data_IF_731183979818
#
_entry.id   IF_731183979818
#
_cell.length_a   1.000
_cell.length_b   1.000
_cell.length_c   1.000
_cell.angle_alpha   90.00
_cell.angle_beta   90.00
_cell.angle_gamma   90.00
#
_symmetry.space_group_name_H-M   'P 1'
#
loop_
_entity.id
_entity.type
_entity.pdbx_description
1 polymer ?
#
# COMPACT_ATOMS: atom_id res chain seq x y z
N UNK A 1 8.15 -15.25 1.30
CA UNK A 1 7.22 -14.73 0.26
C UNK A 1 7.75 -15.47 -0.89
N UNK A 2 6.78 -15.94 -2.08
CA UNK A 2 7.04 -16.32 -3.45
C UNK A 2 7.67 -15.20 -4.34
N UNK A 3 8.80 -15.57 -4.82
CA UNK A 3 9.44 -14.39 -5.87
C UNK A 3 8.33 -14.53 -7.13
N UNK A 4 7.60 -14.76 -7.55
CA UNK A 4 6.28 -15.26 -8.03
C UNK A 4 5.21 -14.87 -8.14
N UNK A 5 5.20 -14.53 -6.65
CA UNK A 5 4.29 -14.33 -6.37
C UNK A 5 3.15 -12.75 -6.84
N UNK A 6 2.24 -12.67 -6.88
CA UNK A 6 1.20 -11.37 -6.71
C UNK A 6 1.16 -10.52 -5.64
N UNK A 7 1.77 -9.14 -5.41
CA UNK A 7 1.51 -8.92 -3.74
C UNK A 7 1.08 -7.35 -4.37
N UNK A 8 0.10 -6.88 -3.11
CA UNK A 8 -0.10 -5.86 -2.73
C UNK A 8 0.39 -5.06 -1.76
N UNK A 9 1.34 -4.04 -1.50
CA UNK A 9 1.97 -3.83 -0.06
C UNK A 9 1.08 -2.67 0.86
N UNK A 10 0.88 -2.71 1.96
CA UNK A 10 0.57 -1.49 2.69
C UNK A 10 1.55 -1.29 3.64
N UNK A 11 1.94 0.25 3.38
CA UNK A 11 2.66 1.05 4.29
C UNK A 11 2.10 1.65 5.62
N UNK A 12 1.82 1.80 6.75
CA UNK A 12 0.39 2.26 7.38
C UNK A 12 1.45 2.70 8.58
N UNK A 13 1.02 3.48 8.80
CA UNK A 13 1.80 4.43 10.11
C UNK A 13 0.19 4.73 10.98
N UNK A 14 0.45 4.93 12.36
CA UNK A 14 -0.44 4.93 13.92
C UNK A 14 -0.87 6.70 13.78
N UNK A 15 -2.47 6.94 13.15
CA UNK A 15 -2.35 8.24 13.44
C UNK A 15 -3.71 7.77 14.03
N UNK A 16 -4.06 9.57 14.82
CA UNK A 16 -5.37 9.18 15.70
C UNK A 16 -6.91 9.24 14.37
N UNK A 17 -7.65 7.86 14.99
CA UNK A 17 -8.93 7.16 14.04
C UNK A 17 -7.91 5.93 13.62
N UNK A 18 -7.21 5.49 13.56
CA UNK A 18 -6.37 4.23 12.46
C UNK A 18 -7.45 3.25 13.14
N UNK A 19 -7.81 3.14 14.03
CA UNK A 19 -8.60 1.54 15.02
C UNK A 19 -9.90 1.79 14.26
N UNK A 20 -10.82 2.95 14.15
CA UNK A 20 -11.68 3.05 13.56
C UNK A 20 -11.70 2.82 11.76
N UNK A 21 -10.29 3.03 11.38
CA UNK A 21 -10.22 2.57 10.15
C UNK A 21 -9.39 1.60 9.41
N UNK A 22 -8.66 1.07 10.30
CA UNK A 22 -8.04 -0.52 10.45
C UNK A 22 -9.32 -1.67 9.50
N UNK A 23 -10.93 -1.70 9.92
CA UNK A 23 -11.69 -2.49 8.75
C UNK A 23 -11.83 -2.17 7.14
N UNK A 24 -11.09 -0.84 6.76
CA UNK A 24 -11.38 -0.68 5.36
C UNK A 24 -10.75 -0.44 5.07
N UNK A 25 -8.84 -0.54 5.56
CA UNK A 25 -8.15 -1.27 4.82
C UNK A 25 -7.70 -2.77 4.68
N UNK A 26 -8.48 -3.42 5.87
CA UNK A 26 -8.68 -4.72 6.01
C UNK A 26 -9.89 -5.65 4.81
N UNK A 27 -10.78 -4.74 4.41
CA UNK A 27 -11.44 -4.59 3.80
C UNK A 27 -11.04 -4.18 2.29
N UNK A 28 -10.12 -3.87 1.61
CA UNK A 28 -9.23 -3.42 0.68
C UNK A 28 -8.07 -3.98 0.33
N UNK A 29 -7.86 -4.74 1.75
CA UNK A 29 -6.92 -5.89 1.35
C UNK A 29 -7.32 -7.26 0.82
N UNK A 30 -8.78 -7.66 1.48
CA UNK A 30 -9.90 -8.41 1.06
C UNK A 30 -9.60 -8.45 -0.19
N UNK A 31 -10.43 -7.27 -0.45
CA UNK A 31 -11.36 -6.98 -2.07
C UNK A 31 -9.88 -7.20 -3.33
N UNK A 32 -8.49 -6.75 -3.17
CA UNK A 32 -7.30 -7.28 -3.71
C UNK A 32 -7.06 -8.17 -4.23
N UNK A 33 -7.10 -9.31 -2.69
CA UNK A 33 -7.15 -10.33 -3.11
C UNK A 33 -8.10 -11.50 -3.99
N UNK A 34 -9.06 -11.09 -3.50
CA UNK A 34 -10.86 -12.30 -4.03
C UNK A 34 -10.38 -11.51 -5.60
N UNK A 35 -10.43 -9.87 -5.81
CA UNK A 35 -10.64 -9.66 -6.99
C UNK A 35 -9.53 -10.36 -7.95
N UNK A 36 -8.45 -9.82 -7.41
CA UNK A 36 -6.98 -9.91 -8.12
C UNK A 36 -6.00 -10.99 -8.43
N UNK A 37 -6.01 -11.69 -7.10
CA UNK A 37 -5.28 -12.65 -6.10
C UNK A 37 -3.89 -11.99 -6.16
N UNK A 38 -3.80 -10.84 -5.17
CA UNK A 38 -2.71 -9.82 -4.61
C UNK A 38 -2.89 -10.54 -3.38
N UNK A 39 -2.21 -10.93 -3.16
CA UNK A 39 -1.55 -11.57 -1.64
C UNK A 39 -1.02 -10.34 -0.68
N UNK A 40 -2.02 -9.53 0.51
CA UNK A 40 -1.28 -8.22 1.08
C UNK A 40 -0.05 -8.43 1.66
N UNK A 41 0.72 -7.53 1.74
CA UNK A 41 2.30 -7.72 2.37
C UNK A 41 2.24 -6.08 3.61
N UNK A 42 2.23 -5.97 5.06
CA UNK A 42 1.82 -5.28 5.88
C UNK A 42 3.86 -4.86 5.92
N UNK A 43 3.82 -3.66 5.57
CA UNK A 43 5.49 -3.27 5.99
C UNK A 43 5.55 -2.02 6.85
N UNK A 44 6.61 -2.29 7.61
CA UNK A 44 6.80 -1.19 8.53
C UNK A 44 8.14 -0.72 7.80
N UNK A 45 8.28 0.49 7.89
CA UNK A 45 9.88 1.68 6.97
C UNK A 45 10.12 1.73 8.11
N UNK A 46 9.65 2.78 9.47
CA UNK A 46 9.82 2.19 10.61
C UNK A 46 9.18 0.91 11.74
N UNK A 47 10.39 0.43 11.94
CA UNK A 47 9.97 -1.16 12.73
C UNK A 47 9.62 -0.31 13.73
N UNK A 48 9.48 0.90 14.77
CA UNK A 48 9.50 1.11 16.10
C UNK A 48 8.32 1.62 16.53
N UNK A 49 7.41 2.29 14.77
CA UNK A 49 6.41 2.79 15.05
C UNK A 49 5.30 2.57 14.10
N UNK A 50 5.28 1.86 13.23
CA UNK A 50 4.45 1.61 12.33
C UNK A 50 3.74 0.41 12.22
N UNK A 51 4.50 -0.65 13.16
CA UNK A 51 4.04 -2.34 13.46
C UNK A 51 2.54 -2.13 13.98
N UNK A 52 2.13 -1.50 14.78
CA UNK A 52 0.99 -0.64 15.58
C UNK A 52 -0.19 -1.04 14.54
N UNK A 53 -0.26 -0.38 13.75
CA UNK A 53 -1.29 0.35 13.07
C UNK A 53 -1.70 -1.15 11.52
N UNK A 54 -0.51 -1.76 11.41
CA UNK A 54 -0.57 -2.97 10.20
C UNK A 54 -1.26 -4.29 11.40
N UNK A 55 -1.00 -4.50 12.30
CA UNK A 55 -1.47 -5.06 13.52
C UNK A 55 -2.83 -5.21 13.42
N UNK A 56 -3.41 -3.91 13.99
CA UNK A 56 -4.87 -3.54 13.70
C UNK A 56 -5.80 -4.06 12.33
N UNK A 57 -5.26 -3.76 11.28
CA UNK A 57 -5.80 -4.06 10.45
C UNK A 57 -5.76 -6.01 9.93
N UNK A 58 -4.07 -6.38 10.35
CA UNK A 58 -4.55 -7.81 10.25
C UNK A 58 -5.56 -8.80 10.94
N UNK A 59 -5.73 -8.21 12.38
CA UNK A 59 -6.95 -8.59 13.30
C UNK A 59 -7.84 -8.82 12.32
N UNK A 60 -8.50 -7.92 11.65
CA UNK A 60 -9.81 -7.81 10.72
C UNK A 60 -9.53 -9.51 9.38
N UNK A 61 -8.67 -9.81 8.83
CA UNK A 61 -8.02 -10.39 8.19
C UNK A 61 -8.15 -12.22 8.31
N UNK A 62 -9.28 -13.03 7.42
CA UNK A 62 -8.92 -14.31 7.37
C UNK A 62 -8.52 -14.76 6.06
N UNK A 63 -7.73 -14.37 4.73
CA UNK A 63 -7.33 -14.59 4.08
C UNK A 63 -5.33 -14.52 4.50
N UNK A 64 -4.74 -15.08 3.73
CA UNK A 64 -3.35 -15.18 3.88
C UNK A 64 -3.06 -13.91 3.16
N UNK A 65 -1.97 -13.31 4.32
CA UNK A 65 -1.26 -12.07 3.95
C UNK A 65 0.70 -12.36 4.62
N UNK A 66 1.43 -11.51 4.47
CA UNK A 66 2.39 -11.31 5.21
C UNK A 66 2.63 -10.01 6.13
N UNK A 67 3.29 -10.02 6.84
CA UNK A 67 3.91 -9.27 8.02
C UNK A 67 5.26 -9.06 7.94
N UNK A 68 5.80 -7.61 7.52
CA UNK A 68 7.30 -7.52 7.76
C UNK A 68 7.54 -6.63 8.99
N UNK A 69 7.69 -7.09 9.88
CA UNK A 69 7.46 -6.48 11.01
C UNK A 69 9.51 -6.64 11.74
N UNK A 70 9.88 -6.47 10.82
CA UNK A 70 11.36 -6.50 11.47
C UNK A 70 12.47 -5.33 10.96
N UNK A 71 13.56 -4.77 11.38
CA UNK A 71 14.19 -3.79 11.18
C UNK A 71 15.18 -3.78 9.55
N UNK A 72 14.68 -3.40 8.61
CA UNK A 72 15.22 -3.20 7.29
C UNK A 72 16.20 -2.11 7.12
N UNK A 73 17.04 -2.63 6.05
CA UNK A 73 17.90 -1.22 5.36
C UNK A 73 16.81 -0.92 4.53
N UNK A 74 16.84 0.64 3.65
CA UNK A 74 16.59 1.53 3.16
C UNK A 74 16.43 0.55 1.42
N UNK A 75 17.58 -0.20 1.56
CA UNK A 75 17.14 -1.11 0.34
C UNK A 75 17.16 -2.28 0.19
N UNK A 76 16.65 -3.05 1.45
CA UNK A 76 15.54 -3.77 1.59
C UNK A 76 13.91 -3.47 1.26
N UNK A 77 13.88 -2.08 1.79
CA UNK A 77 12.21 -1.70 1.65
C UNK A 77 12.32 -1.64 0.09
N UNK A 78 13.36 -0.61 -0.31
CA UNK A 78 13.27 -0.61 -1.93
C UNK A 78 12.76 -2.09 -2.54
N UNK A 79 13.63 -2.80 -2.21
CA UNK A 79 13.35 -4.43 -3.18
C UNK A 79 11.74 -5.00 -2.93
N UNK A 80 11.71 -5.01 -1.18
CA UNK A 80 10.31 -5.28 -1.36
C UNK A 80 8.79 -4.75 -2.15
N UNK A 81 9.05 -2.84 -1.85
CA UNK A 81 8.00 -2.57 -2.76
C UNK A 81 8.16 -2.90 -3.71
N UNK A 82 9.08 -3.24 -4.93
CA UNK A 82 9.61 -3.19 -6.36
C UNK A 82 8.87 -4.42 -6.45
N UNK A 83 8.42 -5.22 -5.71
CA UNK A 83 7.84 -6.79 -6.02
C UNK A 83 6.25 -6.52 -5.96
N UNK A 84 5.96 -5.35 -5.65
CA UNK A 84 4.34 -5.15 -5.42
C UNK A 84 3.69 -4.77 -6.78
N UNK A 85 2.88 -5.37 -7.30
CA UNK A 85 1.96 -4.88 -7.93
C UNK A 85 0.97 -3.53 -7.73
N UNK A 86 0.48 -2.74 -6.82
CA UNK A 86 0.39 -1.83 -6.08
C UNK A 86 0.84 -1.55 -4.59
N UNK A 87 1.03 -0.08 -3.84
CA UNK A 87 1.24 0.10 -2.86
C UNK A 87 0.18 1.20 -2.08
N UNK A 88 -0.50 0.71 -1.62
CA UNK A 88 -1.27 1.59 -0.54
C UNK A 88 -0.67 2.10 0.59
N UNK A 89 -0.07 3.57 0.59
CA UNK A 89 0.16 4.14 1.69
C UNK A 89 0.20 5.07 2.50
N UNK A 90 0.10 5.29 3.50
CA UNK A 90 0.15 6.35 4.90
C UNK A 90 1.90 6.91 4.40
N UNK A 91 2.72 6.23 4.56
CA UNK A 91 3.86 6.84 4.59
C UNK A 91 4.35 7.63 3.14
N UNK A 92 4.90 8.64 3.40
CA UNK A 92 5.63 9.60 1.87
C UNK A 92 6.77 8.71 1.64
N UNK A 93 7.12 7.71 2.29
CA UNK A 93 8.95 7.26 2.30
C UNK A 93 8.30 5.76 1.57
N UNK A 94 7.65 5.41 1.99
CA UNK A 94 6.72 4.53 1.09
C UNK A 94 6.12 4.60 -0.33
N UNK A 95 6.01 6.25 -0.23
CA UNK A 95 5.27 6.42 -1.77
C UNK A 95 6.27 6.71 -2.36
N UNK A 96 7.84 7.61 -2.63
CA UNK A 96 8.59 7.31 -2.79
C UNK A 96 9.68 6.69 -3.35
N UNK A 97 9.69 5.68 -2.53
CA UNK A 97 10.26 4.46 -2.92
C UNK A 97 9.55 3.44 -4.03
N UNK A 98 8.14 3.16 -4.03
CA UNK A 98 7.48 2.57 -5.12
C UNK A 98 7.19 3.44 -6.06
N UNK A 99 7.56 4.72 -6.53
CA UNK A 99 7.39 5.69 -7.80
C UNK A 99 8.68 5.45 -7.94
N UNK A 100 9.70 5.37 -7.56
CA UNK A 100 11.14 5.50 -7.55
C UNK A 100 11.40 4.06 -8.35
N UNK A 101 9.91 2.91 -8.36
CA UNK A 101 10.26 1.69 -8.65
C UNK A 101 9.13 1.68 -9.77
N UNK A 102 8.47 3.00 -10.53
CA UNK A 102 7.61 2.63 -11.07
C UNK A 102 6.84 1.66 -10.64
N UNK A 103 6.01 1.51 -9.51
CA UNK A 103 5.05 0.56 -9.22
C UNK A 103 3.62 2.06 -8.64
N UNK A 104 2.88 1.27 -9.00
CA UNK A 104 1.59 2.07 -9.39
C UNK A 104 1.34 2.61 -7.40
N UNK A 105 1.08 3.42 -6.97
CA UNK A 105 0.75 4.31 -5.89
C UNK A 105 -0.77 4.41 -5.33
N UNK A 106 -1.31 3.98 -4.27
CA UNK A 106 -2.57 4.57 -3.55
C UNK A 106 -2.26 5.69 -2.55
N UNK A 107 -2.20 6.82 -2.59
CA UNK A 107 -1.80 7.33 -1.38
C UNK A 107 -3.14 7.49 -0.49
N UNK A 108 -2.56 7.61 0.77
CA UNK A 108 -3.38 8.01 2.10
C UNK A 108 -3.24 8.84 2.72
N UNK A 109 -3.52 10.26 2.66
CA UNK A 109 -3.10 11.59 2.92
C UNK A 109 -3.54 11.86 4.38
N UNK A 110 -2.42 11.90 5.38
CA UNK A 110 -2.75 12.65 7.02
C UNK A 110 -1.84 13.62 7.13
N UNK A 111 -1.30 14.12 6.59
CA UNK A 111 -0.14 15.31 6.55
C UNK A 111 -0.01 16.03 5.39
N UNK A 112 -0.16 16.94 5.10
CA UNK A 112 0.29 17.48 4.05
C UNK A 112 1.67 17.70 3.43
N UNK A 113 2.02 16.93 3.73
CA UNK A 113 3.52 16.09 3.15
C UNK A 113 3.06 15.45 2.19
N UNK A 114 1.94 14.08 2.30
CA UNK A 114 1.60 13.40 1.44
C UNK A 114 1.25 14.05 0.34
N UNK A 115 0.27 14.53 0.77
CA UNK A 115 0.00 15.29 -0.37
C UNK A 115 0.77 16.05 -1.03
N UNK A 116 1.12 17.20 -0.72
CA UNK A 116 2.50 17.83 -1.55
C UNK A 116 3.06 16.94 -2.34
N UNK A 117 3.60 15.91 -1.73
CA UNK A 117 4.29 14.78 -2.93
C UNK A 117 3.28 14.00 -4.19
N UNK A 118 2.37 13.78 -4.08
CA UNK A 118 1.38 13.07 -4.98
C UNK A 118 1.02 14.21 -5.81
N UNK A 119 0.81 15.25 -5.49
CA UNK A 119 0.32 16.56 -6.50
C UNK A 119 1.77 17.02 -7.53
N UNK A 120 3.08 16.50 -6.71
CA UNK A 120 4.26 17.05 -7.24
C UNK A 120 4.60 16.19 -8.18
N UNK A 121 4.30 14.48 -7.89
CA UNK A 121 4.49 13.51 -9.08
C UNK A 121 3.08 13.30 -9.78
N UNK A 122 2.25 14.12 -10.27
CA UNK A 122 1.08 14.45 -10.63
C UNK A 122 0.10 13.06 -10.56
N UNK A 123 0.24 12.04 -9.56
CA UNK A 123 -0.61 11.35 -8.97
C UNK A 123 -2.04 11.53 -8.36
N UNK A 124 -2.93 11.25 -9.56
CA UNK A 124 -4.27 11.67 -8.81
C UNK A 124 -4.87 10.77 -7.54
N UNK A 125 -4.38 8.78 -7.68
CA UNK A 125 -4.47 7.88 -6.70
C UNK A 125 -4.44 8.04 -5.41
N UNK A 126 -5.40 8.81 -4.49
CA UNK A 126 -5.11 9.70 -3.46
C UNK A 126 -6.18 9.67 -2.69
N UNK A 127 -6.68 9.57 -1.28
CA UNK A 127 -7.28 10.15 -0.55
C UNK A 127 -6.75 10.83 0.45
N UNK A 128 -7.71 11.50 1.31
CA UNK A 128 -7.57 11.86 2.84
C UNK A 128 -8.24 10.73 3.69
N UNK A 129 -7.17 10.51 4.53
CA UNK A 129 -7.10 9.67 5.65
C UNK A 129 -8.77 9.85 6.36
N UNK A 130 -9.56 10.79 6.68
CA UNK A 130 -10.77 11.05 7.19
C UNK A 130 -12.06 10.60 6.22
N UNK A 131 -11.33 10.67 5.26
CA UNK A 131 -12.19 10.59 3.99
C UNK A 131 -12.47 8.69 3.63
N UNK A 132 -11.58 8.32 4.30
CA UNK A 132 -11.31 6.92 3.94
C UNK A 132 -12.40 5.64 3.94
N UNK A 133 -13.10 5.21 2.98
CA UNK A 133 -13.88 4.24 2.84
C UNK A 133 -14.03 3.38 2.26
N UNK A 134 -14.44 2.04 2.23
CA UNK A 134 -13.75 1.43 1.52
C UNK A 134 -14.22 1.06 0.09
N UNK A 135 -15.56 1.59 -0.26
CA UNK A 135 -15.65 1.84 -2.11
C UNK A 135 -14.51 2.87 -2.91
N UNK A 136 -13.81 3.72 -2.42
CA UNK A 136 -12.94 4.46 -2.84
C UNK A 136 -12.16 4.03 -3.03
N UNK A 137 -11.44 3.43 -2.04
CA UNK A 137 -10.49 2.72 -1.82
C UNK A 137 -9.96 1.23 -2.50
N UNK A 138 -11.11 0.56 -2.78
CA UNK A 138 -11.54 -0.44 -3.60
C UNK A 138 -11.19 0.20 -5.15
N UNK A 139 -12.20 1.34 -5.72
CA UNK A 139 -11.68 2.32 -7.25
C UNK A 139 -10.55 2.49 -7.37
N UNK A 140 -9.51 2.82 -6.13
CA UNK A 140 -7.89 3.40 -6.13
C UNK A 140 -7.41 1.93 -6.50
N UNK A 141 -7.56 0.69 -6.12
CA UNK A 141 -7.16 -0.60 -6.46
C UNK A 141 -7.32 -0.67 -7.57
N UNK A 142 -8.27 -0.71 -8.30
CA UNK A 142 -9.10 -0.95 -9.76
C UNK A 142 -7.97 -0.11 -10.22
N UNK A 143 -7.73 1.12 -10.22
CA UNK A 143 -7.15 2.04 -11.01
C UNK A 143 -5.53 1.85 -11.08
N UNK A 144 -5.05 1.53 -10.20
CA UNK A 144 -3.73 1.15 -9.51
C UNK A 144 -2.89 -0.56 -10.42
N UNK A 145 -4.13 -1.44 -10.57
CA UNK A 145 -3.87 -2.40 -11.24
C UNK A 145 -3.80 -2.38 -12.33
N UNK A 146 -4.76 -1.63 -12.88
CA UNK A 146 -5.18 -1.37 -14.79
C UNK A 146 -3.68 -0.34 -15.05
N UNK A 147 -2.82 0.23 -14.09
CA UNK A 147 -1.92 0.91 -14.44
C UNK A 147 -0.48 0.20 -14.50
N UNK A 148 -0.62 -0.87 -13.56
CA UNK A 148 0.10 -1.99 -13.38
C UNK A 148 0.50 -2.97 -14.45
N UNK A 149 -1.06 -3.05 -14.95
CA UNK A 149 -0.70 -4.06 -16.34
C UNK A 149 -0.71 -3.57 -17.22
N UNK A 150 -0.97 -2.37 -17.48
CA UNK A 150 -0.26 -1.47 -18.68
C UNK A 150 1.64 -0.96 -18.77
N UNK A 151 2.04 -0.95 -17.50
CA UNK A 151 3.23 -0.93 -17.52
C UNK A 151 4.21 -2.14 -18.28
N UNK A 152 3.69 -3.57 -17.57
CA UNK A 152 3.98 -4.77 -17.68
C UNK A 152 4.10 -5.55 -19.29
N UNK A 153 3.21 -4.74 -20.26
CA UNK A 153 2.91 -5.15 -21.37
C UNK A 153 4.01 -3.97 -22.24
N UNK A 154 4.00 -2.76 -21.99
CA UNK A 154 5.07 -1.69 -22.53
C UNK A 154 6.92 -2.36 -21.92
N UNK A 155 6.96 -2.76 -21.47
CA UNK A 155 8.18 -3.74 -20.72
C UNK A 155 8.33 -4.73 -21.54
N UNK A 156 7.54 -5.72 -22.57
CA UNK A 156 7.09 -6.94 -22.93
C UNK A 156 7.41 -6.84 -24.52
N UNK A 157 7.15 -5.11 -24.99
CA UNK A 157 7.54 -4.56 -26.46
C UNK A 157 8.93 -4.39 -26.60
#
# INVERSE_FOLDING_TARGET
MDPEGKYIGFVLRKWPGIEEKATVFAAGAVYAYLKYGLTPVFLSINFRTDGEASRLVTEHLSIPYYMIDEQMSTGEVIGVLSRMTTVVSMRLHGLIFAAGQGVPLIGVAYDPKVTAFLDYVEQNNYMQFEALNEKDLSDLIDSAVALAGRGEELRRR
#
